data_IF_176258638412
#
_entry.id   IF_176258638412
#
_cell.length_a   1.000
_cell.length_b   1.000
_cell.length_c   1.000
_cell.angle_alpha   90.00
_cell.angle_beta   90.00
_cell.angle_gamma   90.00
#
_symmetry.space_group_name_H-M   'P 1'
#
loop_
_entity.id
_entity.type
_entity.pdbx_description
1 polymer ?
#
# COMPACT_ATOMS: atom_id res chain seq x y z
N UNK A 1 -2.21 3.02 8.39
CA UNK A 1 -1.52 1.92 8.24
C UNK A 1 0.30 2.89 8.18
N UNK A 2 0.98 1.66 8.62
CA UNK A 2 2.58 2.54 8.74
C UNK A 2 3.00 2.27 7.26
N UNK A 3 4.47 2.67 6.74
CA UNK A 3 5.16 2.83 5.63
C UNK A 3 6.01 1.57 6.31
N UNK A 4 6.59 1.04 5.80
CA UNK A 4 8.19 -0.16 5.49
C UNK A 4 9.34 0.92 5.93
N UNK A 5 10.37 0.68 7.27
CA UNK A 5 11.50 1.37 7.18
C UNK A 5 12.38 0.87 5.73
N UNK A 6 13.12 2.21 5.79
CA UNK A 6 14.31 1.70 4.53
C UNK A 6 15.65 1.18 5.03
N UNK A 7 15.80 0.12 4.56
CA UNK A 7 17.27 -0.75 4.64
C UNK A 7 18.03 0.56 4.61
N UNK A 8 19.57 0.36 5.40
CA UNK A 8 20.78 0.46 5.70
C UNK A 8 21.91 0.07 5.11
N UNK A 9 23.01 0.63 4.80
CA UNK A 9 23.80 -0.02 4.19
C UNK A 9 24.47 -0.15 5.72
N UNK A 10 25.10 -1.77 5.70
CA UNK A 10 26.00 -1.87 6.95
C UNK A 10 27.05 -1.35 7.31
N UNK A 11 27.83 -1.58 6.08
CA UNK A 11 29.42 -0.93 6.15
C UNK A 11 29.64 1.12 6.18
N UNK A 12 28.62 1.51 5.67
CA UNK A 12 28.77 3.04 5.29
C UNK A 12 27.61 3.49 5.19
N UNK A 13 27.40 4.09 7.00
CA UNK A 13 25.60 4.45 7.59
C UNK A 13 25.07 5.48 6.78
N UNK A 14 26.14 5.92 5.11
CA UNK A 14 25.35 7.16 4.30
C UNK A 14 24.45 7.18 3.16
N UNK A 15 23.76 5.68 2.84
CA UNK A 15 22.91 5.62 1.93
C UNK A 15 21.69 4.52 2.72
N UNK A 16 20.98 4.88 3.23
CA UNK A 16 19.46 4.68 3.08
C UNK A 16 18.82 4.55 1.94
N UNK A 17 17.75 2.89 2.06
CA UNK A 17 16.59 3.74 0.85
C UNK A 17 15.84 4.44 1.04
N UNK A 18 14.52 4.52 0.59
CA UNK A 18 13.49 5.47 1.22
C UNK A 18 12.46 4.54 1.95
N UNK A 19 11.42 5.17 2.96
CA UNK A 19 10.84 4.57 3.76
C UNK A 19 9.61 4.59 2.67
N UNK A 20 8.30 3.61 2.88
CA UNK A 20 7.34 3.68 2.37
C UNK A 20 5.86 4.51 2.89
N UNK A 21 5.56 4.83 2.10
CA UNK A 21 4.34 6.00 2.87
C UNK A 21 3.47 4.90 3.54
N UNK A 22 2.91 6.09 4.29
CA UNK A 22 1.37 5.63 5.39
C UNK A 22 0.57 5.32 4.54
N UNK A 23 -0.59 4.33 5.07
CA UNK A 23 -2.05 4.57 4.59
C UNK A 23 -2.66 5.02 5.24
N UNK A 24 -3.72 6.43 4.62
CA UNK A 24 -5.25 6.88 5.52
C UNK A 24 -6.08 5.68 5.88
N UNK A 25 -6.28 6.17 6.87
CA UNK A 25 -7.76 5.07 6.85
C UNK A 25 -8.83 5.75 8.12
N UNK A 26 -10.20 4.57 8.26
CA UNK A 26 -10.84 5.16 9.12
C UNK A 26 -11.50 3.89 9.60
N UNK A 27 -11.15 3.76 11.35
CA UNK A 27 -11.47 2.66 11.66
C UNK A 27 -12.84 3.17 12.89
N UNK A 28 -13.31 1.90 13.75
CA UNK A 28 -14.47 1.70 14.43
C UNK A 28 -13.91 1.75 15.86
N UNK A 29 -12.53 1.22 16.36
CA UNK A 29 -11.74 1.40 17.22
C UNK A 29 -10.69 2.06 17.14
N UNK A 30 -10.64 2.87 17.78
CA UNK A 30 -9.47 3.82 18.70
C UNK A 30 -8.78 3.19 19.52
N UNK A 31 -7.58 2.96 19.49
CA UNK A 31 -6.68 2.58 20.70
C UNK A 31 -6.29 3.75 21.62
N UNK A 32 -6.93 3.38 23.25
CA UNK A 32 -5.88 4.55 23.91
C UNK A 32 -4.56 5.12 23.99
N UNK A 33 -3.98 3.91 23.04
CA UNK A 33 -2.34 4.03 23.07
C UNK A 33 -1.99 4.45 21.78
N UNK A 34 -0.74 5.13 21.74
CA UNK A 34 -0.33 5.90 20.77
C UNK A 34 0.06 5.11 19.72
N UNK A 35 -0.19 3.93 19.85
CA UNK A 35 0.40 2.78 18.80
C UNK A 35 -0.58 2.98 17.69
N UNK A 36 -0.50 3.33 16.67
CA UNK A 36 -1.71 2.90 15.43
C UNK A 36 -1.57 1.58 14.86
N UNK A 37 -0.56 0.90 14.88
CA UNK A 37 -0.68 -0.51 14.71
C UNK A 37 -1.16 -1.85 15.34
N UNK A 38 -1.24 -1.51 16.58
CA UNK A 38 -2.24 -2.25 17.17
C UNK A 38 -3.13 -3.14 16.61
N UNK A 39 -3.25 -4.91 16.63
CA UNK A 39 -4.19 -5.46 15.83
C UNK A 39 -5.51 -5.13 15.47
N UNK A 40 -6.20 -5.14 16.69
CA UNK A 40 -7.62 -4.73 16.97
C UNK A 40 -7.93 -3.13 16.27
N UNK A 41 -7.18 -2.54 16.62
CA UNK A 41 -7.37 -1.16 15.78
C UNK A 41 -7.32 -1.48 14.52
N UNK A 42 -6.05 -2.07 13.70
CA UNK A 42 -5.87 -2.28 12.15
C UNK A 42 -7.47 -3.22 11.83
N UNK A 43 -7.52 -4.44 12.57
CA UNK A 43 -8.79 -5.09 11.99
C UNK A 43 -9.85 -4.52 11.79
N UNK A 44 -10.31 -3.33 13.11
CA UNK A 44 -11.12 -2.16 12.92
C UNK A 44 -11.83 -1.56 11.74
N UNK A 45 -10.98 -1.47 10.65
CA UNK A 45 -10.54 -0.33 9.38
C UNK A 45 -11.73 -1.11 8.73
N UNK A 46 -12.38 0.36 8.46
CA UNK A 46 -13.74 -0.08 6.98
C UNK A 46 -13.76 1.02 6.24
N UNK A 47 -12.36 1.78 5.73
CA UNK A 47 -11.91 2.31 4.90
C UNK A 47 -10.29 2.74 4.74
N UNK A 48 -10.11 2.15 3.58
CA UNK A 48 -8.25 2.32 4.31
C UNK A 48 -7.50 2.82 2.49
N UNK A 49 -6.90 4.14 1.99
CA UNK A 49 -6.49 4.43 1.36
C UNK A 49 -5.07 3.60 1.10
N UNK A 50 -4.28 3.06 0.02
CA UNK A 50 -2.70 2.53 0.32
C UNK A 50 -1.86 3.73 0.34
N UNK A 51 -0.54 3.48 0.91
CA UNK A 51 0.51 4.48 0.39
C UNK A 51 1.55 3.49 -0.82
N UNK A 52 2.23 4.67 -1.25
CA UNK A 52 3.12 4.46 -2.46
C UNK A 52 4.14 3.63 -1.09
N UNK A 53 5.55 2.49 -2.18
CA UNK A 53 6.57 2.13 -1.54
C UNK A 53 7.39 2.88 -1.98
N UNK A 54 8.68 3.07 -1.33
CA UNK A 54 9.76 4.12 -1.34
C UNK A 54 10.73 4.01 -2.59
N UNK A 55 10.86 4.81 -3.25
CA UNK A 55 11.53 4.55 -4.76
C UNK A 55 13.25 4.62 -4.21
N UNK A 56 13.92 3.68 -5.32
CA UNK A 56 15.55 3.14 -4.93
C UNK A 56 16.04 4.73 -5.33
N UNK A 57 16.65 5.01 -4.68
CA UNK A 57 17.37 6.73 -4.62
C UNK A 57 18.52 6.30 -5.90
N UNK A 58 18.41 5.55 -6.90
CA UNK A 58 19.48 5.76 -8.39
C UNK A 58 19.12 7.16 -8.82
N UNK A 59 19.76 7.28 -9.71
CA UNK A 59 20.51 8.97 -10.51
C UNK A 59 19.50 9.43 -11.31
N UNK A 60 18.57 8.67 -11.93
CA UNK A 60 17.70 8.52 -13.14
C UNK A 60 16.49 7.79 -12.75
N UNK A 61 15.70 7.38 -11.99
CA UNK A 61 14.74 6.88 -11.47
C UNK A 61 13.52 7.27 -10.71
N UNK A 62 13.19 8.22 -11.32
CA UNK A 62 12.18 9.37 -10.55
C UNK A 62 11.00 9.05 -10.89
N UNK A 63 11.07 8.04 -11.67
CA UNK A 63 9.45 7.97 -12.48
C UNK A 63 9.05 6.06 -12.28
N UNK A 64 9.91 5.41 -11.45
CA UNK A 64 9.28 4.21 -10.87
C UNK A 64 8.99 3.87 -9.60
N UNK A 65 8.28 4.87 -9.52
CA UNK A 65 7.52 4.54 -7.50
C UNK A 65 6.78 3.58 -7.47
N UNK A 66 6.67 2.72 -6.71
CA UNK A 66 5.42 1.50 -6.78
C UNK A 66 4.24 2.45 -6.39
N UNK A 67 2.80 2.73 -7.23
CA UNK A 67 1.97 3.61 -6.59
C UNK A 67 1.24 2.66 -5.70
N UNK A 68 0.74 3.05 -4.53
CA UNK A 68 -0.54 2.74 -3.87
C UNK A 68 -1.95 2.45 -4.52
N UNK A 69 -2.29 1.92 -3.65
CA UNK A 69 -3.80 1.85 -4.09
C UNK A 69 -4.64 0.51 -5.01
N UNK A 70 -6.15 0.68 -4.84
CA UNK A 70 -6.40 -0.13 -6.07
C UNK A 70 -6.81 -1.78 -4.80
N UNK A 71 -7.12 -2.88 -5.75
CA UNK A 71 -7.25 -3.84 -4.78
C UNK A 71 -6.09 -4.73 -5.03
N UNK A 72 -5.39 -4.70 -5.80
CA UNK A 72 -3.82 -5.00 -5.49
C UNK A 72 -2.58 -3.40 -6.35
N UNK A 73 -1.78 -3.04 -5.48
CA UNK A 73 -1.33 -2.03 -5.65
C UNK A 73 0.19 -2.40 -6.83
N UNK A 74 0.77 -1.71 -6.86
CA UNK A 74 1.87 -2.02 -7.57
C UNK A 74 2.90 -2.20 -6.96
N UNK A 75 4.25 -2.97 -7.91
CA UNK A 75 5.34 -3.75 -7.78
C UNK A 75 6.45 -2.19 -7.55
N UNK A 76 7.58 -2.82 -6.88
CA UNK A 76 8.77 -1.93 -6.60
C UNK A 76 9.46 -2.09 -7.80
N UNK A 77 10.32 -1.20 -8.36
CA UNK A 77 11.27 -1.07 -9.26
C UNK A 77 12.51 -1.71 -8.81
N UNK A 78 13.51 -2.72 -9.40
CA UNK A 78 14.59 -2.24 -9.34
C UNK A 78 15.73 -2.79 -10.51
N UNK A 79 16.69 -2.25 -10.48
CA UNK A 79 17.74 -2.12 -11.94
C UNK A 79 18.35 -3.45 -11.65
N UNK A 80 17.97 -4.20 -11.06
CA UNK A 80 18.63 -5.42 -11.31
C UNK A 80 17.48 -6.65 -11.64
N UNK A 81 16.56 -6.22 -11.73
CA UNK A 81 15.41 -7.37 -12.49
C UNK A 81 14.40 -7.29 -11.64
N UNK A 82 13.06 -7.69 -12.09
CA UNK A 82 11.98 -7.56 -11.41
C UNK A 82 11.81 -8.51 -10.42
N UNK A 83 12.35 -9.58 -10.09
CA UNK A 83 12.42 -10.24 -9.08
C UNK A 83 13.09 -9.50 -7.53
N UNK A 84 13.53 -8.45 -7.42
CA UNK A 84 14.25 -7.60 -6.24
C UNK A 84 13.09 -6.29 -5.72
N UNK A 85 12.38 -6.21 -6.96
CA UNK A 85 11.47 -4.85 -6.45
C UNK A 85 10.54 -5.43 -5.37
N UNK A 86 10.28 -5.07 -4.55
CA UNK A 86 9.39 -5.05 -3.28
C UNK A 86 7.93 -5.86 -3.52
N UNK A 87 7.24 -6.83 -3.44
CA UNK A 87 6.00 -7.35 -4.53
C UNK A 87 5.09 -6.65 -3.82
N UNK A 88 4.08 -6.05 -4.48
CA UNK A 88 2.63 -5.13 -4.00
C UNK A 88 1.76 -6.27 -2.90
N UNK A 89 1.11 -5.28 -2.59
CA UNK A 89 0.02 -5.71 -1.58
C UNK A 89 -1.18 -5.81 -2.60
N UNK A 90 -2.19 -7.20 -1.88
CA UNK A 90 -3.80 -6.74 -2.61
C UNK A 90 -4.88 -7.43 -1.35
N UNK A 91 -5.81 -7.66 -1.53
CA UNK A 91 -6.92 -8.08 -0.46
C UNK A 91 -7.00 -8.62 1.03
N UNK A 92 -5.71 -9.80 0.00
CA UNK A 92 -5.36 -11.35 1.37
C UNK A 92 -4.26 -11.38 1.46
N UNK A 93 -3.21 -10.57 1.15
CA UNK A 93 -1.66 -10.64 1.28
C UNK A 93 -0.97 -9.12 1.13
N UNK A 94 0.29 -9.55 1.98
CA UNK A 94 1.08 -8.08 1.65
C UNK A 94 2.53 -8.54 3.01
N UNK A 95 2.85 -7.32 3.51
CA UNK A 95 4.15 -7.28 3.98
C UNK A 95 3.47 -7.78 5.54
N UNK A 96 2.45 -7.01 5.45
CA UNK A 96 1.09 -7.62 7.09
C UNK A 96 0.13 -7.00 7.04
N UNK A 97 -1.02 -7.05 7.59
CA UNK A 97 -2.29 -6.10 7.63
C UNK A 97 -1.68 -4.64 8.61
N UNK A 98 -1.89 -3.85 7.81
CA UNK A 98 -1.68 -2.27 7.85
C UNK A 98 -0.69 -1.85 7.59
N UNK A 99 0.50 -2.52 7.60
CA UNK A 99 2.18 -1.70 7.36
C UNK A 99 2.93 -3.13 6.59
N UNK A 100 3.73 -1.73 5.56
CA UNK A 100 4.67 -2.15 4.75
C UNK A 100 5.73 -2.93 5.45
N UNK A 101 6.39 -3.76 4.41
CA UNK A 101 7.59 -4.27 5.15
C UNK A 101 8.99 -3.45 4.74
N UNK A 102 9.70 -3.42 5.41
CA UNK A 102 11.09 -2.84 5.57
C UNK A 102 12.32 -3.34 4.62
N UNK A 103 12.37 -2.57 4.11
CA UNK A 103 13.24 -2.34 2.89
C UNK A 103 14.97 -3.90 3.74
N UNK A 104 15.45 -4.22 2.26
CA UNK A 104 16.57 -5.28 3.18
C UNK A 104 17.68 -3.80 3.23
N UNK A 105 18.52 -4.87 4.50
CA UNK A 105 19.54 -4.07 4.36
C UNK A 105 20.99 -4.69 3.44
N UNK A 106 21.80 -4.42 3.11
CA UNK A 106 22.99 -4.60 1.90
C UNK A 106 24.25 -4.43 2.95
N UNK A 107 24.93 -5.14 2.68
CA UNK A 107 26.29 -5.47 3.28
C UNK A 107 27.17 -5.26 2.09
N UNK A 108 27.03 -4.69 1.12
CA UNK A 108 28.06 -4.81 -0.09
C UNK A 108 28.58 -3.56 0.01
N UNK A 109 29.74 -3.42 -1.04
CA UNK A 109 30.56 -2.02 -1.29
C UNK A 109 30.75 -0.43 -0.71
N UNK A 110 31.46 0.13 -0.94
CA UNK A 110 31.50 1.24 -0.40
C UNK A 110 30.75 2.67 -0.98
N UNK A 111 29.55 1.92 -1.92
CA UNK A 111 28.78 3.12 -2.57
C UNK A 111 27.29 2.40 -2.52
N UNK A 112 27.09 1.33 -1.95
CA UNK A 112 25.86 0.48 -2.04
C UNK A 112 24.73 0.90 -1.28
N UNK A 113 23.68 1.53 -1.66
CA UNK A 113 22.64 1.89 -0.64
C UNK A 113 21.62 1.02 -0.44
N UNK A 114 20.59 1.62 0.96
CA UNK A 114 19.67 0.20 1.71
C UNK A 114 18.56 0.09 0.60
N UNK A 115 18.14 -0.60 0.54
CA UNK A 115 16.56 -1.54 0.18
C UNK A 115 15.65 -0.19 0.54
N UNK A 116 14.24 -0.18 -0.25
CA UNK A 116 13.48 1.14 -0.02
C UNK A 116 12.73 0.20 0.60
N UNK A 117 11.87 0.57 1.85
CA UNK A 117 10.05 0.28 2.30
C UNK A 117 9.25 0.22 1.53
N UNK A 118 8.58 -0.82 1.80
CA UNK A 118 6.92 -0.88 1.38
C UNK A 118 5.60 0.10 2.02
N UNK A 119 4.97 0.69 1.03
CA UNK A 119 3.96 1.25 1.63
C UNK A 119 2.93 0.63 2.57
N UNK A 120 2.61 1.60 3.58
CA UNK A 120 1.25 1.13 4.65
C UNK A 120 -0.19 0.45 3.17
N UNK A 121 -1.02 0.15 4.30
CA UNK A 121 -2.10 -0.06 3.44
C UNK A 121 -3.17 -0.51 4.41
N UNK A 122 -4.30 -1.26 3.44
CA UNK A 122 -5.20 -2.58 3.88
C UNK A 122 -4.19 -3.79 3.84
N UNK A 123 -3.39 -4.15 3.37
CA UNK A 123 -2.00 -5.14 3.44
C UNK A 123 -0.94 -3.96 3.00
N UNK A 124 0.04 -4.05 3.77
CA UNK A 124 1.48 -3.24 3.18
C UNK A 124 1.82 -4.20 2.13
N UNK A 125 2.75 -3.56 0.94
CA UNK A 125 3.83 -3.85 0.26
C UNK A 125 4.90 -4.51 0.79
N UNK A 126 5.46 -5.07 0.16
CA UNK A 126 6.96 -5.44 0.46
C UNK A 126 7.75 -4.24 0.53
N UNK A 127 9.21 -4.47 1.30
CA UNK A 127 10.30 -3.90 1.11
C UNK A 127 11.18 -4.69 0.17
N UNK A 128 12.04 -3.60 -0.25
CA UNK A 128 13.11 -3.94 -1.94
C UNK A 128 13.59 -4.85 -1.23
N UNK A 129 14.19 -6.18 -2.08
CA UNK A 129 15.36 -7.45 -1.75
C UNK A 129 16.48 -6.83 -1.89
N UNK A 130 17.80 -7.20 -1.04
CA UNK A 130 18.52 -6.91 -1.26
C UNK A 130 19.12 -7.83 -2.77
N UNK A 131 20.24 -6.87 -3.31
CA UNK A 131 20.83 -7.73 -4.75
C UNK A 131 22.18 -7.87 -4.60
N UNK A 132 21.92 -9.47 -4.81
CA UNK A 132 23.57 -9.89 -4.77
C UNK A 132 24.93 -9.31 -5.09
N UNK A 133 26.17 -8.94 -4.33
CA UNK A 133 27.47 -8.44 -5.16
C UNK A 133 27.48 -6.92 -5.76
N UNK A 134 26.02 -6.30 -5.81
CA UNK A 134 26.19 -5.50 -6.91
C UNK A 134 25.29 -4.26 -6.17
N UNK A 135 25.65 -2.93 -6.69
CA UNK A 135 25.33 -2.18 -5.78
C UNK A 135 24.15 -1.64 -5.94
N UNK A 136 23.14 -2.27 -6.94
CA UNK A 136 21.33 -1.97 -7.56
C UNK A 136 20.49 -1.68 -6.40
N UNK A 137 19.72 -0.66 -6.25
CA UNK A 137 18.92 -0.73 -5.26
C UNK A 137 17.98 -1.32 -6.19
N UNK A 138 16.71 -1.65 -5.00
CA UNK A 138 15.24 -1.61 -4.97
C UNK A 138 14.11 -0.91 -4.19
N UNK A 139 13.13 -0.60 -5.39
CA UNK A 139 12.08 -0.29 -4.41
C UNK A 139 11.03 -0.59 -3.32
N UNK A 140 10.90 0.02 -3.02
CA UNK A 140 9.24 -1.29 -1.66
C UNK A 140 8.25 -1.20 -3.11
N UNK A 141 7.40 -2.22 -2.90
CA UNK A 141 5.90 -2.24 -3.46
C UNK A 141 5.07 -1.56 -2.54
N UNK A 142 3.66 -1.03 -3.09
CA UNK A 142 2.52 -0.35 -2.71
C UNK A 142 1.64 -1.25 -1.85
N UNK A 143 0.94 -0.20 -0.77
CA UNK A 143 0.22 -0.89 0.10
C UNK A 143 -1.45 -1.23 -1.11
N UNK A 144 -2.18 -1.53 -0.62
CA UNK A 144 -3.24 -1.65 -1.09
C UNK A 144 -4.24 -1.11 -0.45
N UNK A 145 -5.59 -0.62 -1.01
CA UNK A 145 -6.64 -0.08 -0.98
C UNK A 145 -7.78 -1.09 -0.25
N UNK A 146 -8.83 -0.20 0.56
CA UNK A 146 -9.75 -1.60 0.94
C UNK A 146 -11.19 -0.37 1.12
N UNK A 147 -12.40 -0.82 0.93
CA UNK A 147 -13.51 -0.10 1.24
C UNK A 147 -14.67 -1.31 1.50
N UNK A 148 -15.23 -0.96 2.79
CA UNK A 148 -16.22 -1.85 2.98
C UNK A 148 -17.42 -1.66 2.45
N UNK A 149 -18.21 -2.98 1.46
CA UNK A 149 -18.88 -2.80 0.38
C UNK A 149 -18.75 -2.52 -0.92
N UNK A 150 -17.01 -2.19 -1.32
CA UNK A 150 -16.55 -2.11 -2.81
C UNK A 150 -16.30 -3.54 -3.22
N UNK A 151 -17.15 -3.67 -4.32
CA UNK A 151 -17.08 -5.00 -5.05
C UNK A 151 -15.98 -5.43 -5.39
N UNK A 152 -15.27 -6.33 -5.19
CA UNK A 152 -13.58 -6.61 -5.46
C UNK A 152 -12.55 -7.16 -4.08
N UNK A 153 -13.26 -6.11 -2.99
CA UNK A 153 -12.21 -5.97 -2.19
C UNK A 153 -12.65 -7.44 -1.04
N UNK A 154 -12.00 -7.70 0.04
CA UNK A 154 -11.93 -8.88 1.16
C UNK A 154 -11.64 -8.27 2.18
N UNK A 155 -12.85 -8.40 3.07
CA UNK A 155 -12.61 -7.93 4.63
C UNK A 155 -11.68 -9.32 5.37
N UNK A 156 -11.55 -8.91 6.82
CA UNK A 156 -10.99 -10.08 7.55
C UNK A 156 -12.07 -10.45 8.39
N UNK A 157 -11.77 -11.78 8.73
CA UNK A 157 -13.03 -12.46 9.03
C UNK A 157 -14.08 -11.81 10.40
N UNK A 158 -12.65 -11.10 11.18
CA UNK A 158 -13.25 -10.63 12.78
C UNK A 158 -12.70 -9.53 13.66
N UNK A 159 -12.94 -9.26 14.43
CA UNK A 159 -12.31 -8.60 15.39
C UNK A 159 -10.78 -9.38 16.21
N UNK A 160 -10.67 -10.21 16.27
CA UNK A 160 -9.87 -11.35 16.56
C UNK A 160 -8.52 -11.55 15.64
N UNK A 161 -9.29 -12.02 14.32
CA UNK A 161 -8.32 -12.27 12.93
C UNK A 161 -8.14 -11.38 11.74
N UNK A 162 -6.77 -12.00 11.83
CA UNK A 162 -5.76 -11.10 10.63
C UNK A 162 -6.52 -11.47 9.40
N UNK A 163 -7.22 -12.60 9.41
CA UNK A 163 -7.50 -13.79 8.13
C UNK A 163 -7.99 -13.46 7.15
N UNK A 164 -8.40 -13.15 6.28
CA UNK A 164 -9.37 -12.86 5.05
C UNK A 164 -10.58 -13.94 5.08
N UNK A 165 -11.38 -13.33 4.79
CA UNK A 165 -12.50 -14.48 4.64
C UNK A 165 -12.27 -15.85 4.19
N UNK A 166 -12.99 -16.95 4.21
CA UNK A 166 -12.82 -18.09 3.96
C UNK A 166 -14.05 -18.35 2.27
N UNK A 167 -12.70 -18.41 1.35
CA UNK A 167 -13.74 -18.84 -0.05
C UNK A 167 -13.47 -17.03 -0.49
N UNK A 168 -13.17 -16.36 -0.08
CA UNK A 168 -12.92 -14.57 -1.20
C UNK A 168 -11.07 -14.58 -1.24
N UNK A 169 -11.45 -14.16 -2.59
CA UNK A 169 -10.12 -14.10 -3.53
C UNK A 169 -10.38 -12.22 -3.89
N UNK A 170 -8.81 -11.63 -3.84
CA UNK A 170 -8.88 -10.28 -4.39
C UNK A 170 -9.66 -9.97 -6.01
N UNK A 171 -10.66 -9.47 -6.21
CA UNK A 171 -11.26 -9.38 -7.41
C UNK A 171 -12.40 -9.93 -7.05
N UNK A 172 -13.05 -10.85 -6.44
CA UNK A 172 -14.61 -11.62 -6.31
C UNK A 172 -15.67 -10.62 -6.90
N UNK A 173 -16.40 -11.31 -7.22
CA UNK A 173 -18.06 -10.80 -7.36
C UNK A 173 -18.47 -10.91 -6.19
N UNK A 174 -18.45 -11.59 -5.52
CA UNK A 174 -19.27 -11.64 -4.03
C UNK A 174 -19.06 -10.60 -3.17
N UNK A 175 -20.21 -9.88 -3.18
CA UNK A 175 -20.16 -8.45 -2.36
C UNK A 175 -20.16 -8.96 -0.79
N UNK A 176 -20.86 -10.27 -0.47
CA UNK A 176 -20.52 -10.84 1.47
C UNK A 176 -19.04 -11.16 1.81
N UNK A 177 -18.06 -11.14 0.57
CA UNK A 177 -16.50 -11.03 1.10
C UNK A 177 -16.13 -9.25 1.72
N UNK A 178 -16.52 -8.44 0.74
CA UNK A 178 -16.50 -7.03 0.83
C UNK A 178 -17.06 -6.44 2.34
N UNK A 179 -17.95 -7.04 2.44
CA UNK A 179 -18.50 -6.68 3.95
C UNK A 179 -17.42 -6.94 5.09
N UNK A 180 -17.24 -5.86 5.98
CA UNK A 180 -16.62 -5.84 7.31
C UNK A 180 -17.40 -6.39 8.20
N UNK A 181 -16.05 -7.40 9.30
CA UNK A 181 -17.17 -8.12 10.11
C UNK A 181 -18.03 -7.30 11.03
N UNK A 182 -18.41 -5.82 11.01
CA UNK A 182 -18.72 -4.96 11.61
C UNK A 182 -20.69 -4.69 10.86
N UNK A 183 -20.40 -4.88 9.98
CA UNK A 183 -21.47 -4.91 8.65
C UNK A 183 -21.79 -3.70 8.60
N UNK A 184 -20.75 -2.95 8.66
CA UNK A 184 -20.93 -1.44 7.98
C UNK A 184 -20.63 -1.39 7.00
N UNK A 185 -20.80 -0.87 5.95
CA UNK A 185 -20.92 -0.89 4.49
C UNK A 185 -21.12 0.40 3.87
N UNK A 186 -20.52 0.76 2.63
CA UNK A 186 -20.33 1.59 1.69
C UNK A 186 -21.41 1.79 0.40
N UNK A 187 -21.88 2.38 0.17
CA UNK A 187 -22.52 2.50 -1.00
C UNK A 187 -22.11 3.71 -2.08
N UNK A 188 -22.42 3.01 -3.38
CA UNK A 188 -21.69 4.12 -4.23
C UNK A 188 -20.38 4.25 -4.27
N UNK A 189 -19.08 2.77 -4.01
CA UNK A 189 -17.77 3.43 -3.68
C UNK A 189 -17.09 3.68 -4.99
N UNK A 190 -16.69 4.40 -4.56
CA UNK A 190 -14.93 4.45 -5.54
C UNK A 190 -14.06 4.89 -5.03
N UNK A 191 -12.95 3.94 -5.60
CA UNK A 191 -11.51 3.25 -5.54
C UNK A 191 -11.22 3.60 -6.75
N UNK A 192 -9.56 4.78 -6.43
CA UNK A 192 -8.87 4.93 -7.50
C UNK A 192 -7.57 4.78 -7.12
N UNK A 193 -6.55 4.21 -7.89
CA UNK A 193 -5.20 4.04 -7.59
C UNK A 193 -4.45 5.03 -7.62
N UNK A 194 -3.17 5.26 -7.24
CA UNK A 194 -2.34 6.33 -7.17
C UNK A 194 -1.35 6.40 -8.51
N UNK A 195 -1.90 5.57 -9.45
CA UNK A 195 -1.88 5.62 -11.02
C UNK A 195 -2.91 6.16 -11.73
N UNK A 196 -4.26 6.48 -11.13
CA UNK A 196 -5.66 6.90 -11.52
C UNK A 196 -6.54 6.00 -12.08
N UNK A 197 -6.05 4.67 -11.81
CA UNK A 197 -6.80 3.91 -12.48
C UNK A 197 -8.40 3.44 -11.36
N UNK A 198 -9.22 4.30 -11.72
CA UNK A 198 -10.31 3.09 -11.20
C UNK A 198 -10.37 2.09 -11.51
N UNK A 199 -11.41 1.27 -10.20
CA UNK A 199 -10.62 0.12 -9.68
C UNK A 199 -12.84 -0.35 -9.35
N UNK A 200 -13.21 -1.48 -9.69
CA UNK A 200 -14.08 -1.98 -9.58
C UNK A 200 -14.08 -3.99 -9.13
N UNK A 201 -14.16 -4.57 -9.21
CA UNK A 201 -13.50 -5.83 -9.19
C UNK A 201 -12.23 -6.56 -10.08
N UNK A 202 -12.13 -5.34 -10.99
CA UNK A 202 -10.59 -5.72 -11.73
C UNK A 202 -10.28 -4.34 -11.61
N UNK A 203 -9.13 -3.85 -12.37
CA UNK A 203 -8.69 -2.57 -12.93
C UNK A 203 -9.40 -2.30 -14.57
N UNK A 204 -9.50 -0.54 -13.81
CA UNK A 204 -10.46 -0.20 -15.14
C UNK A 204 -9.79 0.27 -15.92
N UNK A 205 -10.52 1.79 -16.13
CA UNK A 205 -9.67 2.89 -17.24
C UNK A 205 -9.14 4.06 -16.51
N UNK A 206 -8.27 4.81 -16.81
CA UNK A 206 -7.56 5.62 -15.80
C UNK A 206 -9.04 6.85 -16.09
N UNK A 207 -8.91 7.62 -14.55
CA UNK A 207 -9.67 8.71 -14.48
C UNK A 207 -9.22 10.01 -14.23
N UNK A 208 -9.27 10.98 -13.71
CA UNK A 208 -9.06 12.23 -12.75
C UNK A 208 -9.48 11.92 -11.58
N UNK A 209 -7.94 11.74 -10.85
CA UNK A 209 -7.94 11.85 -9.43
C UNK A 209 -8.46 13.28 -8.50
N UNK A 210 -9.54 12.89 -8.29
CA UNK A 210 -10.26 14.39 -7.24
C UNK A 210 -9.26 14.97 -6.25
N UNK A 211 -9.11 15.99 -6.37
CA UNK A 211 -8.09 17.29 -5.41
C UNK A 211 -8.85 17.65 -4.07
N UNK A 212 -8.41 16.87 -2.77
CA UNK A 212 -9.01 17.68 -1.84
C UNK A 212 -9.34 19.20 -1.35
N UNK A 213 -8.35 19.66 -2.28
CA UNK A 213 -8.75 21.14 -2.69
C UNK A 213 -9.37 21.89 -3.38
N UNK A 214 -10.76 20.53 -4.28
CA UNK A 214 -11.64 21.34 -4.76
C UNK A 214 -10.75 20.87 -6.43
N UNK A 215 -11.62 20.35 -7.60
CA UNK A 215 -11.23 20.40 -9.01
C UNK A 215 -10.63 18.77 -8.96
N UNK A 216 -9.94 18.39 -9.58
CA UNK A 216 -9.02 17.20 -9.73
C UNK A 216 -7.52 17.31 -10.42
N UNK A 217 -6.14 16.42 -9.79
CA UNK A 217 -5.27 16.35 -10.26
C UNK A 217 -4.92 16.12 -11.65
N UNK A 218 -3.97 16.54 -12.47
CA UNK A 218 -3.79 16.23 -13.66
C UNK A 218 -3.68 14.04 -14.00
N UNK A 219 -3.90 14.29 -15.07
CA UNK A 219 -4.08 12.95 -15.54
C UNK A 219 -2.59 12.19 -15.96
N UNK A 220 -1.44 12.77 -15.55
CA UNK A 220 -0.16 12.48 -15.91
C UNK A 220 0.64 11.86 -15.43
N UNK A 221 0.58 11.27 -14.17
CA UNK A 221 1.58 10.71 -13.09
C UNK A 221 0.79 10.23 -11.60
N UNK A 222 -0.36 10.06 -11.57
CA UNK A 222 -0.84 10.30 -10.02
C UNK A 222 -0.91 11.25 -9.14
N UNK A 223 -0.94 10.87 -8.12
CA UNK A 223 -0.80 12.30 -6.72
C UNK A 223 0.23 12.03 -6.29
N UNK A 224 1.39 12.83 -6.05
CA UNK A 224 2.05 13.07 -4.74
C UNK A 224 1.21 13.44 -3.06
N UNK A 225 1.92 12.53 -2.33
CA UNK A 225 1.23 12.34 -0.88
C UNK A 225 0.55 11.47 -0.25
N UNK A 226 -0.39 12.03 0.40
CA UNK A 226 -1.29 11.08 1.41
C UNK A 226 -2.05 10.45 0.45
N UNK A 227 -2.92 9.50 0.88
CA UNK A 227 -3.70 8.93 0.62
C UNK A 227 -5.22 9.54 1.16
N UNK A 228 -6.18 9.76 0.46
CA UNK A 228 -7.74 10.76 0.44
C UNK A 228 -8.38 9.43 0.48
N UNK A 229 -9.57 10.00 1.56
CA UNK A 229 -10.39 9.13 1.65
C UNK A 229 -12.03 10.39 1.73
N UNK A 230 -12.88 10.29 0.90
CA UNK A 230 -13.86 11.33 1.31
C UNK A 230 -15.64 10.10 1.84
N UNK A 231 -16.31 10.68 2.32
CA UNK A 231 -17.60 10.24 2.55
C UNK A 231 -18.57 11.11 2.64
N UNK A 232 -19.47 10.76 1.54
CA UNK A 232 -20.57 11.52 1.47
C UNK A 232 -21.53 10.93 1.69
N UNK A 233 -22.65 12.14 3.10
CA UNK A 233 -23.84 11.53 3.49
C UNK A 233 -25.24 11.48 2.09
N UNK A 234 -25.87 10.60 1.69
CA UNK A 234 -26.48 10.53 1.20
C UNK A 234 -28.21 10.60 2.04
N UNK A 235 -28.38 11.87 1.61
CA UNK A 235 -30.33 12.44 2.13
C UNK A 235 -31.15 11.52 1.39
#
# INVERSE_FOLDING_TARGET
GDGGAAGTNTTYKYSAGMTGAGGTDIRLVREKTTVMSASNSLRSRIMVAGGAGGNPTAKDVALYSSNAGGLTSYKGYSEQGDSYGGAAANQTSGSSLGKGGNGAATGGGTYCGGHSGGGGGYYGGYGGKATGGNCYMSGGGGGSSYISGHTGCVAVTSESSSTAKSGCTTGTTNNSCSIHYSGYTFANTVMIDGSGYNWTNTKGSQVQIPNPKGGYYPLTFGHDGHGYIRITLLN
#
